data_IF_263954195712
#
_entry.id   IF_263954195712
#
_cell.length_a   1.000
_cell.length_b   1.000
_cell.length_c   1.000
_cell.angle_alpha   90.00
_cell.angle_beta   90.00
_cell.angle_gamma   90.00
#
_symmetry.space_group_name_H-M   'P 1'
#
loop_
_entity.id
_entity.type
_entity.pdbx_description
1 polymer ?
#
# COMPACT_ATOMS: atom_id res chain seq x y z
N UNK A 1 22.71 1.55 0.81
CA UNK A 1 21.80 1.82 -0.32
C UNK A 1 20.76 2.09 0.56
N UNK A 2 20.06 3.55 0.22
CA UNK A 2 18.80 3.76 0.71
C UNK A 2 17.38 2.87 0.60
N UNK A 3 17.66 1.76 1.35
CA UNK A 3 16.11 1.13 1.08
C UNK A 3 14.84 2.27 1.45
N UNK A 4 14.28 2.40 0.01
CA UNK A 4 12.55 3.29 0.17
C UNK A 4 12.22 2.19 0.77
N UNK A 5 11.33 2.98 1.60
CA UNK A 5 10.50 2.02 2.75
C UNK A 5 9.31 1.84 2.20
N UNK A 6 8.55 0.44 2.51
CA UNK A 6 7.04 -0.23 1.86
C UNK A 6 6.20 0.19 0.98
N UNK A 7 5.97 1.57 1.97
CA UNK A 7 5.12 2.57 1.53
C UNK A 7 5.60 3.12 0.01
N UNK A 8 7.14 3.92 -0.36
CA UNK A 8 7.34 4.44 -1.42
C UNK A 8 7.25 3.55 -2.75
N UNK A 9 8.15 1.99 -2.12
CA UNK A 9 7.79 1.44 -3.16
C UNK A 9 6.44 0.91 -3.77
N UNK A 10 5.50 0.78 -3.32
CA UNK A 10 3.98 0.59 -3.21
C UNK A 10 3.35 1.70 -4.12
N UNK A 11 4.06 2.86 -3.74
CA UNK A 11 3.74 3.95 -4.60
C UNK A 11 4.18 4.60 -5.78
N UNK A 12 5.75 4.38 -5.97
CA UNK A 12 6.33 4.04 -7.41
C UNK A 12 5.59 2.73 -8.41
N UNK A 13 5.43 1.94 -7.87
CA UNK A 13 5.28 0.78 -8.69
C UNK A 13 3.18 1.06 -9.48
N UNK A 14 2.39 2.13 -8.24
CA UNK A 14 1.23 2.36 -8.58
C UNK A 14 1.48 3.38 -9.17
N UNK A 15 2.19 4.31 -9.12
CA UNK A 15 2.69 5.19 -10.57
C UNK A 15 3.04 5.14 -11.53
N UNK A 16 3.86 3.28 -11.56
CA UNK A 16 4.11 3.65 -12.95
C UNK A 16 2.77 2.41 -13.84
N UNK A 17 1.75 2.29 -12.87
CA UNK A 17 1.13 1.16 -13.04
C UNK A 17 -0.31 1.91 -13.44
N UNK A 18 -0.91 2.45 -13.09
CA UNK A 18 -1.66 3.59 -13.06
C UNK A 18 -1.69 5.20 -13.47
N UNK A 19 -0.41 5.74 -13.14
CA UNK A 19 -0.39 7.31 -13.52
C UNK A 19 -1.02 8.25 -12.77
N UNK A 20 -1.82 9.05 -13.35
CA UNK A 20 -2.86 9.88 -12.70
C UNK A 20 -3.97 9.30 -12.82
N UNK A 21 -4.80 8.01 -13.17
CA UNK A 21 -5.52 7.20 -12.93
C UNK A 21 -5.97 6.80 -11.61
N UNK A 22 -5.12 6.68 -11.07
CA UNK A 22 -5.83 6.46 -9.52
C UNK A 22 -3.94 6.66 -8.47
N UNK A 23 -4.58 7.40 -7.06
CA UNK A 23 -3.44 7.36 -6.54
C UNK A 23 -3.58 6.34 -4.97
N UNK A 24 -2.00 5.64 -4.74
CA UNK A 24 -2.17 5.13 -3.53
C UNK A 24 -2.55 5.28 -2.50
N UNK A 25 -3.11 4.99 -1.55
CA UNK A 25 -3.08 5.51 -0.16
C UNK A 25 -3.14 4.60 0.55
N UNK A 26 -2.28 4.58 2.22
CA UNK A 26 -2.40 3.82 2.85
C UNK A 26 -3.09 4.34 4.28
N UNK A 27 -4.24 3.71 4.47
CA UNK A 27 -5.42 4.30 5.68
C UNK A 27 -4.49 3.58 7.08
N UNK A 28 -4.83 3.86 8.17
CA UNK A 28 -4.00 3.28 8.83
C UNK A 28 -5.05 3.80 10.21
N UNK A 29 -5.83 2.94 11.50
CA UNK A 29 -6.38 3.00 12.44
C UNK A 29 -5.74 2.33 13.36
N UNK A 30 -6.00 2.93 14.49
CA UNK A 30 -5.63 2.27 15.78
C UNK A 30 -7.04 1.12 16.25
N UNK A 31 -6.66 0.13 17.10
CA UNK A 31 -7.71 -0.73 17.01
C UNK A 31 -7.26 -1.15 18.41
N UNK A 32 -7.80 -1.73 18.93
CA UNK A 32 -8.49 -2.12 20.80
C UNK A 32 -7.74 -3.37 21.04
N UNK A 33 -7.19 -4.42 19.97
CA UNK A 33 -5.90 -5.03 20.29
C UNK A 33 -4.76 -4.83 20.51
N UNK A 34 -4.37 -5.22 22.07
CA UNK A 34 -3.38 -5.32 22.23
C UNK A 34 -2.20 -5.39 21.64
N UNK A 35 -2.27 -6.63 20.96
CA UNK A 35 -1.03 -7.58 20.57
C UNK A 35 -0.92 -6.92 18.97
N UNK A 36 -2.29 -6.74 18.05
CA UNK A 36 -2.31 -5.72 17.11
C UNK A 36 -2.65 -4.23 16.59
N UNK A 37 -2.59 -3.34 17.84
CA UNK A 37 -2.70 -2.14 17.99
C UNK A 37 -3.11 -1.47 17.00
N UNK A 38 -2.12 -1.42 16.23
CA UNK A 38 -2.09 -0.79 13.97
C UNK A 38 -2.85 -2.04 13.61
N UNK A 39 -3.85 -1.31 12.46
CA UNK A 39 -4.59 -2.27 11.63
C UNK A 39 -4.37 -0.97 10.23
N UNK A 40 -3.79 -1.08 8.95
CA UNK A 40 -3.18 -0.60 7.93
C UNK A 40 -3.76 -1.13 6.67
N UNK A 41 -4.27 -0.32 5.42
CA UNK A 41 -4.83 -0.81 4.75
C UNK A 41 -4.39 -0.19 3.51
N UNK A 42 -3.98 -0.84 2.27
CA UNK A 42 -3.27 -0.43 1.10
C UNK A 42 -4.51 -0.35 -0.17
N UNK A 43 -4.65 0.97 -0.27
CA UNK A 43 -5.92 1.29 -0.97
C UNK A 43 -5.65 2.24 -2.92
N UNK A 44 -6.38 2.32 -3.52
CA UNK A 44 -6.14 3.22 -4.79
C UNK A 44 -7.38 4.65 -4.19
N UNK A 45 -7.40 5.20 -4.70
CA UNK A 45 -8.53 6.87 -4.77
C UNK A 45 -8.45 7.38 -5.76
N UNK A 46 -9.40 7.46 -7.07
CA UNK A 46 -9.65 8.13 -7.83
C UNK A 46 -8.87 9.85 -8.27
N UNK A 47 -8.94 10.15 -8.70
CA UNK A 47 -8.74 11.00 -9.44
C UNK A 47 -9.19 12.94 -8.85
N UNK A 48 -10.47 12.35 -8.01
CA UNK A 48 -11.56 12.90 -7.23
C UNK A 48 -10.88 13.34 -6.10
N UNK A 49 -10.10 12.13 -5.30
CA UNK A 49 -9.69 12.02 -4.17
C UNK A 49 -10.85 11.36 -3.03
N UNK A 50 -12.13 11.46 -3.75
CA UNK A 50 -13.59 11.04 -2.65
C UNK A 50 -13.65 9.43 -2.73
N UNK A 51 -13.04 8.77 -3.72
CA UNK A 51 -13.73 7.54 -3.86
C UNK A 51 -12.65 6.38 -3.26
N UNK A 52 -12.55 5.96 -2.07
CA UNK A 52 -11.91 4.80 -1.93
C UNK A 52 -12.15 3.56 -2.55
N UNK A 53 -11.12 3.14 -3.16
CA UNK A 53 -10.76 1.59 -4.02
C UNK A 53 -10.82 0.88 -2.98
N UNK A 54 -10.96 -0.54 -3.38
CA UNK A 54 -11.15 -1.99 -2.58
C UNK A 54 -9.22 -1.53 -1.99
N UNK A 55 -9.64 -2.87 -0.94
CA UNK A 55 -8.66 -2.95 -0.33
C UNK A 55 -7.16 -4.19 -1.11
N UNK A 56 -6.39 -3.82 -1.66
CA UNK A 56 -5.26 -4.18 -2.16
C UNK A 56 -3.92 -4.92 -1.27
N UNK A 57 -4.19 -4.14 -0.17
CA UNK A 57 -3.35 -4.87 0.73
C UNK A 57 -3.57 -4.34 2.01
N UNK A 58 -3.14 -5.34 3.85
CA UNK A 58 -3.79 -5.24 4.54
C UNK A 58 -2.72 -5.58 5.44
N UNK A 59 -2.26 -4.98 6.72
CA UNK A 59 -1.36 -5.36 7.57
C UNK A 59 -1.56 -5.06 8.70
N UNK A 60 -1.08 -5.81 10.00
CA UNK A 60 -1.75 -5.52 11.20
C UNK A 60 0.12 -5.36 12.13
N UNK A 61 0.17 -4.20 13.61
CA UNK A 61 1.42 -4.62 14.25
C UNK A 61 0.96 -4.06 15.19
N UNK A 62 1.92 -4.45 16.34
CA UNK A 62 2.20 -3.52 17.42
C UNK A 62 2.61 -2.32 17.23
N UNK A 63 3.45 -1.65 16.21
CA UNK A 63 3.45 -0.19 15.83
C UNK A 63 3.24 0.11 14.42
N UNK A 64 2.94 1.54 14.33
CA UNK A 64 1.75 2.01 13.75
C UNK A 64 3.07 1.78 11.99
N UNK A 65 4.20 2.25 12.08
CA UNK A 65 4.80 2.06 11.31
C UNK A 65 5.00 0.69 10.10
N UNK A 66 5.37 -0.14 10.95
CA UNK A 66 5.12 -1.82 10.82
C UNK A 66 3.84 -2.50 9.97
N UNK A 67 2.37 -2.07 10.69
CA UNK A 67 1.35 -2.13 10.29
C UNK A 67 1.11 -1.16 8.33
N UNK A 68 1.94 -0.40 8.35
CA UNK A 68 1.48 0.31 7.28
C UNK A 68 2.51 -0.27 6.12
N UNK A 69 3.73 -0.96 6.29
CA UNK A 69 4.98 -1.48 6.13
C UNK A 69 4.32 -2.42 5.56
N UNK A 70 3.93 -3.74 6.29
CA UNK A 70 2.91 -4.81 6.06
C UNK A 70 1.72 -4.68 4.88
N UNK A 71 0.97 -3.41 5.19
CA UNK A 71 0.04 -3.44 3.93
C UNK A 71 0.62 -3.20 2.42
N UNK A 72 1.39 -1.92 2.54
CA UNK A 72 2.15 -1.39 1.29
C UNK A 72 2.87 -2.49 0.56
N UNK A 73 3.47 -3.50 1.82
CA UNK A 73 3.97 -4.74 0.79
C UNK A 73 3.15 -5.94 0.37
N UNK A 74 1.95 -5.86 1.03
CA UNK A 74 0.65 -6.66 0.81
C UNK A 74 0.39 -6.17 -0.81
N UNK A 75 0.37 -4.65 -0.65
CA UNK A 75 -0.19 -4.22 -2.15
C UNK A 75 0.59 -3.69 -3.31
N UNK A 76 2.00 -4.10 -3.12
CA UNK A 76 2.98 -4.25 -3.79
C UNK A 76 2.84 -5.79 -4.88
N UNK A 77 2.69 -6.77 -4.05
CA UNK A 77 2.65 -7.89 -4.16
C UNK A 77 1.20 -8.19 -5.17
N UNK A 78 0.04 -7.30 -4.49
CA UNK A 78 -0.96 -7.95 -5.20
C UNK A 78 -1.05 -7.13 -7.16
N UNK A 79 -0.05 -5.80 -6.40
CA UNK A 79 0.30 -5.00 -8.23
C UNK A 79 0.90 -5.75 -9.17
N UNK A 80 2.30 -6.74 -8.65
CA UNK A 80 2.79 -7.45 -9.26
C UNK A 80 2.11 -9.06 -9.65
N UNK A 81 0.99 -9.23 -8.69
CA UNK A 81 0.25 -9.99 -9.67
C UNK A 81 -0.65 -9.72 -10.47
N UNK A 82 -1.77 -8.44 -10.34
CA UNK A 82 -2.78 -7.97 -11.27
C UNK A 82 -1.63 -7.75 -12.77
N UNK A 83 -0.71 -7.11 -12.80
CA UNK A 83 0.32 -6.58 -13.83
C UNK A 83 1.33 -7.11 -13.73
N UNK A 84 1.68 -8.60 -14.28
CA UNK A 84 2.78 -9.16 -14.55
C UNK A 84 3.59 -8.88 -15.11
N UNK A 85 3.12 -8.08 -16.35
CA UNK A 85 3.57 -7.92 -17.77
C UNK A 85 4.13 -6.24 -17.76
N UNK A 86 4.03 -5.77 -16.32
CA UNK A 86 5.30 -4.57 -16.07
C UNK A 86 6.10 -4.40 -15.12
N UNK A 87 7.15 -4.55 -15.41
CA UNK A 87 8.35 -4.50 -14.95
C UNK A 87 8.39 -3.47 -13.29
N UNK A 88 8.91 -4.43 -12.34
CA UNK A 88 8.64 -3.55 -11.54
C UNK A 88 10.01 -4.55 -10.37
N UNK A 89 11.01 -4.93 -11.30
CA UNK A 89 12.10 -4.97 -10.35
C UNK A 89 12.81 -4.00 -9.43
N UNK A 90 12.66 -2.47 -10.26
CA UNK A 90 13.99 -1.43 -9.67
C UNK A 90 12.80 -1.02 -8.86
N UNK A 91 12.13 -1.32 -8.20
CA UNK A 91 11.09 -0.46 -7.63
C UNK A 91 11.11 -1.06 -5.81
#
# INVERSE_FOLDING_TARGET
MSDAGSCMRFNNAAQRILGDTARPVIRVEETNDRENRWSAEARFVGPSGNDLGPVVGQGSARKKQKAKDIAAMSGLEWLRSQYPWVDLSDV
#
